data_IF_088964329090
#
_entry.id   IF_088964329090
#
_cell.length_a   1.000
_cell.length_b   1.000
_cell.length_c   1.000
_cell.angle_alpha   90.00
_cell.angle_beta   90.00
_cell.angle_gamma   90.00
#
_symmetry.space_group_name_H-M   'P 1'
#
loop_
_entity.id
_entity.type
_entity.pdbx_description
1 polymer ?
#
# COMPACT_ATOMS: atom_id res chain seq x y z
N UNK A 1 -6.51 -16.15 -7.52
CA UNK A 1 -6.71 -16.25 -8.48
C UNK A 1 -7.64 -14.59 -8.66
N UNK A 2 -6.99 -14.35 -9.93
CA UNK A 2 -7.75 -13.00 -10.31
C UNK A 2 -9.17 -12.49 -10.07
N UNK A 3 -10.46 -13.56 -10.41
CA UNK A 3 -11.48 -13.80 -9.61
C UNK A 3 -12.07 -13.71 -8.27
N UNK A 4 -10.93 -14.42 -7.87
CA UNK A 4 -10.90 -14.56 -6.34
C UNK A 4 -10.77 -12.98 -5.46
N UNK A 5 -9.42 -12.41 -6.17
CA UNK A 5 -8.68 -11.27 -6.19
C UNK A 5 -10.14 -10.04 -6.14
N UNK A 6 -10.98 -9.78 -7.45
CA UNK A 6 -12.19 -9.52 -7.89
C UNK A 6 -12.76 -9.46 -6.98
N UNK A 7 -13.84 -10.72 -5.95
CA UNK A 7 -14.69 -10.73 -4.81
C UNK A 7 -14.02 -9.93 -3.88
N UNK A 8 -13.41 -10.07 -3.11
CA UNK A 8 -12.69 -9.08 -2.55
C UNK A 8 -11.84 -8.10 -2.48
N UNK A 9 -11.70 -7.62 -3.21
CA UNK A 9 -11.11 -6.19 -3.42
C UNK A 9 -11.68 -5.36 -3.63
N UNK A 10 -12.86 -5.52 -4.87
CA UNK A 10 -13.78 -4.55 -5.64
C UNK A 10 -15.05 -5.15 -4.92
N UNK A 11 -15.69 -6.42 -4.88
CA UNK A 11 -16.95 -6.81 -4.69
C UNK A 11 -17.25 -6.39 -3.22
N UNK A 12 -16.03 -6.81 -2.16
CA UNK A 12 -16.08 -6.46 -1.09
C UNK A 12 -16.41 -5.33 -0.57
N UNK A 13 -15.49 -4.40 -1.46
CA UNK A 13 -15.17 -2.87 -1.22
C UNK A 13 -16.45 -2.19 -1.60
N UNK A 14 -17.22 -2.52 -2.65
CA UNK A 14 -18.52 -1.92 -2.65
C UNK A 14 -19.93 -2.31 -1.79
N UNK A 15 -19.78 -3.59 -1.43
CA UNK A 15 -20.53 -4.17 -0.16
C UNK A 15 -20.29 -3.37 0.68
N UNK A 16 -19.39 -2.97 1.36
CA UNK A 16 -18.78 -2.22 2.86
C UNK A 16 -19.37 -0.84 2.28
N UNK A 17 -18.82 -0.17 0.97
CA UNK A 17 -19.17 1.16 0.66
C UNK A 17 -20.78 1.10 0.94
N UNK A 18 -21.32 0.27 0.12
CA UNK A 18 -22.95 0.45 0.24
C UNK A 18 -23.53 0.68 1.63
N UNK A 19 -22.99 -0.43 2.83
CA UNK A 19 -23.42 -0.95 4.30
C UNK A 19 -23.15 0.43 4.84
N UNK A 20 -22.16 1.22 4.58
CA UNK A 20 -21.64 2.25 5.52
C UNK A 20 -22.75 3.56 5.48
N UNK A 21 -22.56 3.77 3.60
CA UNK A 21 -23.61 4.72 3.59
C UNK A 21 -24.69 4.63 4.31
N UNK A 22 -25.40 3.08 3.82
CA UNK A 22 -26.77 3.00 4.57
C UNK A 22 -26.93 3.49 6.15
N UNK A 23 -25.55 3.16 6.64
CA UNK A 23 -25.63 3.28 8.27
C UNK A 23 -25.33 5.19 8.86
N UNK A 24 -25.12 5.73 7.34
CA UNK A 24 -24.39 7.15 7.74
C UNK A 24 -23.07 7.12 8.24
N UNK A 25 -22.19 6.37 8.20
CA UNK A 25 -21.30 5.66 8.55
C UNK A 25 -20.24 6.09 6.99
N UNK A 26 -19.00 7.13 7.36
CA UNK A 26 -17.87 7.89 7.13
C UNK A 26 -16.83 6.12 6.38
N UNK A 27 -16.62 5.99 5.27
CA UNK A 27 -15.95 4.99 4.78
C UNK A 27 -14.26 5.65 4.79
N UNK A 28 -13.30 4.74 4.68
CA UNK A 28 -11.96 5.20 4.41
C UNK A 28 -11.59 3.71 4.30
N UNK A 29 -11.44 3.60 3.01
CA UNK A 29 -10.78 2.62 1.72
C UNK A 29 -9.21 2.62 1.83
N UNK A 30 -8.58 1.32 2.11
CA UNK A 30 -7.31 1.53 1.73
C UNK A 30 -7.07 0.78 0.66
N UNK A 31 -6.21 1.47 -0.43
CA UNK A 31 -5.96 1.15 -1.70
C UNK A 31 -4.57 1.04 -2.09
N UNK A 32 -3.93 1.10 -3.37
CA UNK A 32 -1.77 0.73 -3.54
C UNK A 32 -1.92 1.31 -4.36
N UNK A 33 -0.26 1.78 -4.49
CA UNK A 33 0.55 2.35 -5.59
C UNK A 33 0.22 1.37 -7.31
N UNK A 34 0.10 0.23 -6.74
CA UNK A 34 -0.45 -0.49 -8.10
C UNK A 34 -1.19 -0.59 -8.57
N UNK A 35 -2.12 0.37 -8.54
CA UNK A 35 -2.77 1.32 -9.47
C UNK A 35 -2.59 2.01 -10.44
N UNK A 36 -1.16 2.36 -10.34
CA UNK A 36 -0.64 2.73 -11.60
C UNK A 36 0.12 1.79 -12.06
N UNK A 37 1.02 2.19 -13.56
CA UNK A 37 1.35 1.34 -14.20
C UNK A 37 3.15 0.97 -13.73
N UNK A 38 3.50 1.80 -12.73
CA UNK A 38 5.04 1.89 -11.60
C UNK A 38 6.25 2.06 -13.37
N UNK A 39 6.28 3.22 -13.93
CA UNK A 39 7.49 3.83 -14.95
C UNK A 39 7.27 5.28 -14.78
N UNK A 40 6.82 5.60 -13.83
CA UNK A 40 6.46 7.13 -13.71
C UNK A 40 8.49 7.40 -12.98
N UNK A 41 9.13 8.70 -13.65
CA UNK A 41 10.41 8.97 -13.19
C UNK A 41 10.34 10.00 -11.81
N UNK A 42 8.88 10.21 -11.54
CA UNK A 42 8.81 10.92 -10.54
C UNK A 42 7.15 10.20 -9.87
N UNK A 43 7.19 11.17 -8.42
CA UNK A 43 5.76 10.79 -7.60
C UNK A 43 4.61 10.10 -8.59
N UNK A 44 3.71 9.58 -8.31
CA UNK A 44 2.72 9.74 -8.94
C UNK A 44 1.62 11.07 -7.53
N UNK A 45 0.92 11.66 -8.90
CA UNK A 45 0.21 12.42 -8.14
C UNK A 45 -1.54 11.86 -8.02
N UNK A 46 -2.08 11.76 -6.94
CA UNK A 46 -3.80 11.37 -6.56
C UNK A 46 -4.58 11.19 -7.51
N UNK A 47 -4.24 12.20 -8.92
CA UNK A 47 -5.32 12.98 -9.68
C UNK A 47 -4.95 12.05 -11.03
N UNK A 48 -3.61 11.39 -10.99
CA UNK A 48 -2.75 10.57 -12.35
C UNK A 48 -3.62 9.44 -12.61
N UNK A 49 -3.55 9.56 -13.82
CA UNK A 49 -4.60 8.17 -14.32
C UNK A 49 -3.87 7.05 -14.17
N UNK A 50 -4.73 6.27 -13.58
CA UNK A 50 -4.11 4.93 -13.16
C UNK A 50 -4.17 3.89 -14.28
N UNK A 51 -3.37 3.31 -14.11
CA UNK A 51 -3.06 2.01 -15.34
C UNK A 51 -2.19 0.81 -14.97
N UNK A 52 -2.98 0.20 -14.14
CA UNK A 52 -2.43 -1.45 -13.38
C UNK A 52 -2.61 -2.37 -14.35
N UNK A 53 -0.83 -2.52 -14.11
CA UNK A 53 -0.53 -3.76 -14.96
C UNK A 53 -0.62 -5.35 -14.46
N UNK A 54 -1.62 -5.17 -12.92
CA UNK A 54 -1.02 -6.51 -12.40
C UNK A 54 -2.88 -6.53 -12.07
N UNK A 55 -2.69 -7.99 -11.68
CA UNK A 55 -4.51 -8.37 -11.07
C UNK A 55 -4.92 -7.86 -10.26
N UNK A 56 -3.23 -7.82 -9.07
CA UNK A 56 -3.90 -7.31 -8.16
C UNK A 56 -4.18 -5.79 -8.06
N UNK A 57 -3.65 -4.83 -8.82
CA UNK A 57 -4.14 -3.55 -8.92
C UNK A 57 -5.01 -3.12 -9.78
N UNK A 58 -5.04 -4.20 -10.75
CA UNK A 58 -6.92 -4.32 -11.63
C UNK A 58 -7.76 -3.94 -10.57
N UNK A 59 -7.95 -4.82 -9.33
CA UNK A 59 -9.14 -4.80 -8.75
C UNK A 59 -9.04 -4.39 -7.17
N UNK A 60 -8.13 -3.95 -7.28
CA UNK A 60 -8.14 -2.75 -6.41
C UNK A 60 -8.51 -1.40 -6.55
N UNK A 61 -8.56 -1.12 -8.16
CA UNK A 61 -8.60 -0.01 -8.40
C UNK A 61 -10.64 -0.18 -9.00
N UNK A 62 -10.69 -1.35 -9.26
CA UNK A 62 -12.24 -1.16 -9.17
C UNK A 62 -13.13 -1.26 -8.09
N UNK A 63 -12.18 -1.68 -6.99
CA UNK A 63 -12.88 -1.37 -5.39
C UNK A 63 -12.63 0.11 -4.83
N UNK A 64 -11.40 1.07 -5.92
CA UNK A 64 -12.17 2.88 -5.56
C UNK A 64 -12.69 3.34 -6.50
N UNK A 65 -13.23 2.41 -7.87
CA UNK A 65 -14.35 2.88 -8.49
C UNK A 65 -15.71 2.47 -7.66
N UNK A 66 -15.82 1.20 -7.39
CA UNK A 66 -16.89 0.78 -6.44
C UNK A 66 -17.87 1.52 -5.02
N UNK A 67 -16.42 2.05 -4.32
CA UNK A 67 -16.18 2.82 -3.57
C UNK A 67 -17.19 4.30 -3.59
N UNK A 68 -16.04 4.84 -4.51
CA UNK A 68 -16.64 6.32 -5.30
C UNK A 68 -18.36 6.47 -6.00
N UNK A 69 -18.90 5.08 -6.46
CA UNK A 69 -20.19 5.14 -6.50
C UNK A 69 -21.17 5.18 -5.16
N UNK A 70 -20.67 4.08 -4.15
CA UNK A 70 -21.76 3.95 -3.19
C UNK A 70 -21.89 5.07 -2.20
N UNK A 71 -20.25 4.86 -1.90
CA UNK A 71 -20.04 5.89 -0.84
C UNK A 71 -19.05 7.65 -1.12
N UNK A 72 -19.89 8.37 -1.73
CA UNK A 72 -19.09 9.27 -2.55
C UNK A 72 -18.47 10.22 -1.33
N UNK A 73 -18.48 10.15 -0.23
CA UNK A 73 -17.99 10.99 1.19
C UNK A 73 -16.69 10.33 1.26
N UNK A 74 -16.31 9.18 0.82
CA UNK A 74 -15.59 8.43 1.40
C UNK A 74 -14.19 8.61 2.00
N UNK A 75 -12.85 8.49 1.86
CA UNK A 75 -11.48 9.05 2.04
C UNK A 75 -11.15 7.73 1.09
N UNK A 76 -10.20 7.47 -0.09
CA UNK A 76 -9.34 6.27 -0.27
C UNK A 76 -7.45 6.62 -0.36
N UNK A 77 -7.08 5.53 0.54
CA UNK A 77 -5.79 5.77 0.93
C UNK A 77 -5.10 5.19 -0.20
N UNK A 78 -4.41 5.34 -0.37
CA UNK A 78 -3.57 4.35 -1.19
C UNK A 78 -2.09 4.53 -0.91
N UNK A 79 -1.87 3.29 -0.50
CA UNK A 79 0.15 3.15 0.18
C UNK A 79 0.53 2.37 -0.47
N UNK A 80 1.69 2.11 0.07
CA UNK A 80 2.78 1.71 -1.09
C UNK A 80 3.57 0.91 0.16
N UNK A 81 4.26 -0.50 -0.32
CA UNK A 81 5.38 -1.28 0.46
C UNK A 81 4.63 -1.39 1.96
N UNK A 82 4.08 -1.60 2.69
CA UNK A 82 3.11 -1.94 3.88
C UNK A 82 3.93 -2.10 4.61
N UNK A 83 4.19 -2.29 6.26
CA UNK A 83 4.95 -3.48 6.83
C UNK A 83 5.11 -2.73 7.90
N UNK A 84 5.01 -3.80 9.23
CA UNK A 84 4.24 -3.61 10.41
C UNK A 84 4.90 -4.87 11.79
N UNK A 85 4.50 -4.48 12.97
CA UNK A 85 4.60 -5.55 13.81
C UNK A 85 4.05 -6.50 13.84
N UNK A 86 2.60 -6.99 13.28
CA UNK A 86 1.66 -7.90 13.25
C UNK A 86 1.74 -8.64 11.50
N UNK A 87 1.49 -9.67 11.53
CA UNK A 87 1.26 -9.47 10.13
C UNK A 87 3.18 -10.27 8.76
N UNK A 88 2.75 -10.99 7.84
CA UNK A 88 4.18 -11.12 7.09
C UNK A 88 4.63 -9.69 6.09
N UNK A 89 5.47 -9.42 6.57
CA UNK A 89 6.05 -8.26 5.91
C UNK A 89 7.75 -8.36 5.31
N UNK A 90 7.78 -7.30 4.24
CA UNK A 90 9.06 -7.61 3.21
C UNK A 90 10.32 -7.29 4.43
N UNK A 91 10.38 -6.49 5.83
CA UNK A 91 11.56 -6.64 6.66
C UNK A 91 11.61 -7.86 7.62
N UNK A 92 10.42 -8.71 7.93
CA UNK A 92 10.95 -9.81 8.97
C UNK A 92 11.01 -11.08 7.65
N UNK A 93 10.59 -11.04 6.69
CA UNK A 93 11.46 -11.83 5.48
C UNK A 93 12.61 -11.68 5.41
N UNK A 94 13.16 -10.28 5.19
CA UNK A 94 14.48 -9.93 4.62
C UNK A 94 15.46 -10.21 6.18
N UNK A 95 14.87 -9.62 7.28
CA UNK A 95 15.74 -10.01 9.05
C UNK A 95 16.23 -11.74 8.97
N UNK A 96 14.81 -12.55 8.67
CA UNK A 96 15.32 -14.07 9.12
C UNK A 96 15.72 -14.71 7.49
N UNK A 97 15.74 -14.45 6.27
CA UNK A 97 16.54 -14.75 5.34
C UNK A 97 18.06 -14.48 5.75
N UNK A 98 17.93 -13.24 6.09
CA UNK A 98 19.52 -12.76 6.61
C UNK A 98 20.37 -13.26 7.67
N UNK A 99 19.33 -13.97 8.50
CA UNK A 99 20.19 -15.16 9.75
C UNK A 99 20.26 -16.26 9.18
N UNK A 100 19.73 -16.72 7.98
CA UNK A 100 19.56 -18.32 7.36
C UNK A 100 20.48 -18.09 5.88
N UNK A 101 20.56 -17.03 5.88
CA UNK A 101 21.93 -17.23 4.52
C UNK A 101 22.83 -16.05 4.57
N UNK A 102 23.82 -16.75 4.19
CA UNK A 102 25.33 -15.84 3.74
C UNK A 102 25.02 -14.61 2.87
N UNK A 103 24.15 -15.00 2.14
CA UNK A 103 24.09 -14.04 0.58
C UNK A 103 22.39 -13.73 0.48
N UNK A 104 22.07 -12.64 -0.12
CA UNK A 104 21.03 -12.48 -0.65
C UNK A 104 20.98 -11.35 -2.04
N UNK A 105 19.99 -11.96 -2.76
CA UNK A 105 19.94 -11.43 -4.14
C UNK A 105 18.59 -10.43 -4.26
N UNK A 106 19.01 -8.93 -3.87
CA UNK A 106 17.97 -8.36 -4.38
C UNK A 106 17.88 -7.21 -5.10
N UNK A 107 16.54 -6.75 -6.03
CA UNK A 107 16.48 -5.95 -6.54
C UNK A 107 16.81 -4.33 -5.93
N UNK A 108 17.64 -3.50 -7.23
CA UNK A 108 18.04 -2.27 -6.83
C UNK A 108 17.69 -1.05 -7.94
N UNK A 109 16.52 -1.49 -8.93
CA UNK A 109 16.02 -0.62 -9.87
C UNK A 109 14.21 -0.74 -9.77
N UNK A 110 13.69 -1.03 -8.62
CA UNK A 110 12.52 -1.17 -8.17
C UNK A 110 12.82 -0.04 -6.50
N UNK A 111 12.35 1.38 -7.12
CA UNK A 111 12.39 2.36 -6.07
C UNK A 111 10.87 2.65 -5.15
N UNK A 112 11.10 2.65 -4.70
CA UNK A 112 9.55 3.22 -3.51
C UNK A 112 9.72 3.38 -2.23
N UNK A 113 8.41 3.47 -1.44
CA UNK A 113 8.42 4.15 0.10
C UNK A 113 8.15 3.75 1.03
N UNK A 114 8.50 2.13 1.92
CA UNK A 114 8.69 1.59 2.71
C UNK A 114 7.45 2.47 3.76
N UNK A 115 6.56 1.98 3.81
CA UNK A 115 5.79 2.55 4.80
C UNK A 115 5.25 1.88 6.58
N UNK A 116 4.98 2.21 7.32
CA UNK A 116 4.58 1.68 8.29
C UNK A 116 3.41 2.22 9.00
N UNK A 117 2.97 1.01 9.19
CA UNK A 117 1.16 1.35 10.06
C UNK A 117 1.06 2.01 10.43
N UNK A 118 2.18 2.24 11.93
CA UNK A 118 1.38 3.69 12.60
C UNK A 118 1.77 4.35 11.90
N UNK A 119 2.67 4.71 11.25
CA UNK A 119 2.24 5.97 10.55
C UNK A 119 1.55 6.28 9.73
N UNK A 120 0.88 5.11 8.44
CA UNK A 120 -0.34 5.33 7.98
C UNK A 120 -1.44 5.38 8.87
N UNK A 121 -1.71 4.81 9.66
CA UNK A 121 -2.75 4.93 10.83
C UNK A 121 -3.33 6.17 11.49
N UNK A 122 -2.18 6.89 11.92
CA UNK A 122 -2.04 7.99 12.28
C UNK A 122 -2.28 8.98 11.63
N UNK A 123 -1.68 8.90 9.93
CA UNK A 123 -2.24 9.58 8.86
C UNK A 123 -4.02 9.37 8.68
N UNK A 124 -4.66 8.38 8.78
CA UNK A 124 -6.09 8.09 8.85
C UNK A 124 -6.62 8.33 9.14
N UNK A 125 -6.25 8.38 11.07
CA UNK A 125 -6.99 9.10 12.20
C UNK A 125 -6.85 10.79 11.90
N UNK A 126 -5.75 11.41 11.31
CA UNK A 126 -6.04 12.84 11.44
C UNK A 126 -6.78 13.29 10.21
N UNK A 127 -6.66 12.50 9.00
CA UNK A 127 -7.58 12.60 7.68
C UNK A 127 -9.26 12.66 8.25
N UNK A 128 -9.52 11.67 9.20
CA UNK A 128 -11.19 10.95 9.35
C UNK A 128 -11.31 12.36 10.76
N UNK A 129 -10.32 12.74 11.79
CA UNK A 129 -10.45 14.24 12.84
C UNK A 129 -10.41 15.26 12.56
N UNK A 130 -9.89 15.47 10.91
CA UNK A 130 -10.31 16.89 10.47
C UNK A 130 -11.20 16.86 9.47
N UNK A 131 -12.00 15.85 9.37
CA UNK A 131 -13.30 16.12 8.27
C UNK A 131 -12.49 16.28 7.25
N UNK A 132 -11.62 15.39 7.06
CA UNK A 132 -11.08 15.80 5.14
C UNK A 132 -12.03 15.90 3.97
N UNK A 133 -11.67 16.54 2.76
CA UNK A 133 -12.72 16.35 2.07
C UNK A 133 -12.48 14.98 1.39
N UNK A 134 -13.39 14.63 0.83
CA UNK A 134 -13.83 13.07 0.10
C UNK A 134 -13.09 13.22 -1.06
N UNK A 135 -12.38 12.04 -1.11
CA UNK A 135 -11.08 12.02 -2.50
C UNK A 135 -10.12 10.63 -2.14
N UNK A 136 -8.98 11.15 -3.02
CA UNK A 136 -7.96 10.40 -2.82
C UNK A 136 -6.52 10.61 -2.23
N UNK A 137 -6.09 10.16 -1.43
CA UNK A 137 -4.74 10.33 -0.68
C UNK A 137 -3.85 9.25 -1.17
N UNK A 138 -2.87 9.58 -1.16
CA UNK A 138 -1.29 9.08 -0.76
C UNK A 138 -0.44 9.17 0.75
N UNK A 139 -1.01 7.87 0.97
CA UNK A 139 -0.29 7.83 2.26
C UNK A 139 1.00 6.85 2.29
N UNK A 140 2.09 7.65 2.54
CA UNK A 140 3.62 6.83 2.25
C UNK A 140 4.44 7.01 3.34
N UNK A 141 5.23 6.69 3.42
CA UNK A 141 6.55 7.21 4.01
C UNK A 141 7.46 8.80 3.74
N UNK A 142 7.75 9.12 3.90
CA UNK A 142 8.70 10.05 3.04
C UNK A 142 10.03 9.61 2.53
N UNK A 143 10.72 10.29 1.38
CA UNK A 143 12.03 9.68 1.16
C UNK A 143 11.90 8.64 -0.34
N UNK A 144 12.67 7.76 -0.39
CA UNK A 144 12.68 7.05 -1.49
C UNK A 144 14.11 6.17 -1.45
N UNK A 145 13.73 4.67 -1.65
CA UNK A 145 14.59 3.65 -1.31
C UNK A 145 13.89 2.21 -2.16
N UNK A 146 15.94 1.39 -2.39
CA UNK A 146 14.96 0.44 -3.57
C UNK A 146 15.36 -0.70 -2.86
N UNK A 147 14.64 -1.54 -3.16
CA UNK A 147 14.13 -3.28 -2.13
C UNK A 147 16.01 -3.27 -1.67
N UNK A 148 16.71 -3.30 -2.61
CA UNK A 148 18.14 -3.46 -2.04
C UNK A 148 18.33 -2.41 -0.43
N UNK A 149 18.48 -1.01 -0.83
CA UNK A 149 18.95 -0.08 -0.18
C UNK A 149 17.93 -0.65 0.99
N UNK A 150 16.76 -0.83 1.23
CA UNK A 150 15.95 -1.24 1.73
C UNK A 150 16.55 -2.55 2.96
N UNK A 151 16.62 -3.97 2.24
CA UNK A 151 17.33 -4.87 2.58
C UNK A 151 18.52 -4.46 3.56
N UNK A 152 19.45 -3.65 3.34
CA UNK A 152 20.78 -3.18 3.80
C UNK A 152 20.48 -2.78 4.88
N UNK A 153 19.10 -1.78 4.91
CA UNK A 153 19.36 -1.45 6.39
C UNK A 153 18.47 -2.43 7.32
N UNK A 154 17.49 -3.03 7.10
CA UNK A 154 17.32 -4.16 7.67
C UNK A 154 17.94 -5.06 8.41
N UNK A 155 19.24 -5.79 7.40
CA UNK A 155 20.17 -6.51 7.79
C UNK A 155 21.06 -5.77 9.09
N UNK A 156 21.64 -4.35 8.89
CA UNK A 156 22.03 -3.42 9.80
C UNK A 156 21.13 -3.40 11.39
N UNK A 157 19.95 -3.10 11.11
CA UNK A 157 19.74 -3.20 12.19
C UNK A 157 18.87 -4.64 12.87
N UNK A 158 19.10 -5.10 11.92
CA UNK A 158 18.78 -6.85 12.77
C UNK A 158 19.99 -7.43 13.04
N UNK A 159 21.00 -7.41 13.01
CA UNK A 159 21.96 -7.67 13.15
C UNK A 159 22.41 -8.79 12.53
N UNK A 160 22.17 -9.11 11.14
CA UNK A 160 22.65 -10.00 10.21
C UNK A 160 23.84 -9.99 9.79
N UNK A 161 24.14 -11.11 9.37
CA UNK A 161 25.64 -10.81 8.88
C UNK A 161 25.69 -11.46 7.02
N UNK A 162 24.81 -11.76 6.52
CA UNK A 162 23.96 -11.68 5.25
C UNK A 162 24.88 -10.52 4.30
N UNK A 163 25.52 -11.35 3.24
CA UNK A 163 25.93 -10.16 2.28
C UNK A 163 25.03 -10.20 1.03
N UNK A 164 24.99 -8.63 0.61
CA UNK A 164 23.80 -7.95 -0.16
C UNK A 164 24.20 -8.08 -1.43
N UNK A 165 23.80 -9.21 -2.80
CA UNK A 165 24.28 -8.93 -4.09
C UNK A 165 22.95 -8.32 -4.97
#
# INVERSE_FOLDING_TARGET
HEPEAFAVNAVGAANVARAATAAGARMVQISTDYVFAGDATAPYAEDAAPAPRSAYGRTKLAGEWGVRTYAPEALIVRTAWLYGAHGNCFPKTMARLAAEKPELTVVDDQVGQPTWTVDLSALILRLVDAEAPAGVYHGTSSGAVSWFGFTREIVAVSGGGAALA
#
